data_IF_106393646086
#
_entry.id   IF_106393646086
#
_cell.length_a   1.000
_cell.length_b   1.000
_cell.length_c   1.000
_cell.angle_alpha   90.00
_cell.angle_beta   90.00
_cell.angle_gamma   90.00
#
_symmetry.space_group_name_H-M   'P 1'
#
loop_
_entity.id
_entity.type
_entity.pdbx_description
1 polymer ?
#
# COMPACT_ATOMS: atom_id res chain seq x y z
N UNK A 1 -29.18 26.11 -34.53
CA UNK A 1 -27.98 25.39 -34.90
C UNK A 1 -26.31 25.50 -33.95
N UNK A 2 -25.52 26.23 -34.59
CA UNK A 2 -24.11 26.20 -33.93
C UNK A 2 -23.88 26.33 -32.76
N UNK A 3 -24.78 27.70 -32.56
CA UNK A 3 -24.50 28.25 -31.40
C UNK A 3 -24.19 26.56 -29.79
N UNK A 4 -25.57 25.71 -30.24
CA UNK A 4 -25.61 24.81 -28.99
C UNK A 4 -24.51 23.26 -29.64
N UNK A 5 -24.07 23.39 -30.93
CA UNK A 5 -23.34 22.15 -30.63
C UNK A 5 -21.79 22.82 -30.78
N UNK A 6 -21.59 24.21 -30.69
CA UNK A 6 -20.38 24.18 -30.31
C UNK A 6 -20.05 24.64 -29.00
N UNK A 7 -20.92 24.99 -27.92
CA UNK A 7 -21.02 24.07 -26.30
C UNK A 7 -20.92 23.04 -25.96
N UNK A 8 -21.21 21.71 -27.03
CA UNK A 8 -21.37 20.82 -26.82
C UNK A 8 -19.75 20.14 -26.90
N UNK A 9 -19.05 20.59 -28.26
CA UNK A 9 -17.77 20.25 -28.09
C UNK A 9 -16.87 21.37 -27.53
N UNK A 10 -17.29 21.82 -26.90
CA UNK A 10 -16.11 22.97 -25.79
C UNK A 10 -16.51 22.40 -24.56
N UNK A 11 -17.79 21.52 -24.14
CA UNK A 11 -18.06 20.72 -22.89
C UNK A 11 -17.13 19.30 -23.41
N UNK A 12 -17.30 19.03 -24.54
CA UNK A 12 -16.38 17.50 -24.34
C UNK A 12 -14.67 17.57 -24.41
N UNK A 13 -14.72 19.03 -24.75
CA UNK A 13 -13.04 19.08 -25.13
C UNK A 13 -12.59 19.07 -23.40
N UNK A 14 -13.09 20.13 -22.65
CA UNK A 14 -13.48 20.33 -21.21
C UNK A 14 -13.17 19.04 -20.00
N UNK A 15 -14.11 18.25 -21.38
CA UNK A 15 -13.96 16.89 -20.19
C UNK A 15 -13.12 16.14 -20.23
N UNK A 16 -12.87 16.11 -22.04
CA UNK A 16 -11.72 15.33 -22.28
C UNK A 16 -10.43 15.49 -21.53
N UNK A 17 -10.17 17.07 -21.82
CA UNK A 17 -8.84 17.74 -20.61
C UNK A 17 -9.17 17.06 -19.25
N UNK A 18 -10.07 17.51 -18.42
CA UNK A 18 -10.38 16.65 -16.95
C UNK A 18 -9.94 15.18 -17.26
N UNK A 19 -10.28 14.23 -18.00
CA UNK A 19 -10.21 12.92 -17.95
C UNK A 19 -8.64 12.73 -18.35
N UNK A 20 -7.79 13.22 -18.99
CA UNK A 20 -6.40 12.88 -19.43
C UNK A 20 -5.76 13.91 -18.58
N UNK A 21 -6.52 14.48 -17.62
CA UNK A 21 -5.95 15.11 -16.70
C UNK A 21 -5.79 14.06 -15.42
N UNK A 22 -6.76 13.56 -15.11
CA UNK A 22 -6.80 12.48 -13.86
C UNK A 22 -5.99 11.37 -14.51
N UNK A 23 -6.52 10.88 -15.61
CA UNK A 23 -6.65 9.40 -15.97
C UNK A 23 -4.87 9.26 -17.01
N UNK A 24 -4.91 10.45 -17.19
CA UNK A 24 -2.93 10.33 -18.34
C UNK A 24 -2.06 10.44 -17.68
N UNK A 25 -2.02 10.57 -15.99
CA UNK A 25 -0.68 11.33 -15.66
C UNK A 25 0.84 9.97 -16.03
N UNK A 26 0.15 9.08 -16.27
CA UNK A 26 1.02 8.26 -16.36
C UNK A 26 2.22 8.69 -18.08
N UNK A 27 1.33 8.90 -18.62
CA UNK A 27 1.86 9.34 -20.11
C UNK A 27 2.57 11.51 -19.76
N UNK A 28 2.18 12.17 -18.97
CA UNK A 28 2.22 13.41 -18.88
C UNK A 28 3.29 13.99 -17.77
N UNK A 29 3.20 13.09 -16.86
CA UNK A 29 4.05 12.98 -15.42
C UNK A 29 5.55 13.44 -15.87
N UNK A 30 5.89 12.48 -16.82
CA UNK A 30 7.64 12.45 -16.53
C UNK A 30 7.80 13.74 -17.21
N UNK A 31 6.83 14.44 -17.81
CA UNK A 31 7.11 15.30 -18.72
C UNK A 31 7.19 16.61 -18.15
N UNK A 32 5.93 16.45 -17.22
CA UNK A 32 5.96 18.10 -15.92
C UNK A 32 6.93 17.74 -14.87
N UNK A 33 7.56 16.80 -14.41
CA UNK A 33 8.80 16.58 -13.48
C UNK A 33 9.62 17.01 -13.98
N UNK A 34 10.00 16.93 -15.18
CA UNK A 34 11.44 17.57 -16.45
C UNK A 34 11.07 19.23 -16.51
N UNK A 35 9.74 19.82 -15.87
CA UNK A 35 9.75 20.74 -16.29
C UNK A 35 9.88 21.52 -14.83
N UNK A 36 8.57 21.28 -14.09
CA UNK A 36 8.06 21.45 -12.78
C UNK A 36 9.26 22.08 -11.56
N UNK A 37 10.29 21.12 -12.12
CA UNK A 37 11.39 19.49 -10.51
C UNK A 37 10.27 18.76 -10.22
N UNK A 38 11.07 17.81 -9.22
CA UNK A 38 10.85 16.67 -8.08
C UNK A 38 10.50 17.07 -6.67
N UNK A 39 8.83 16.30 -6.39
CA UNK A 39 8.60 17.03 -5.22
C UNK A 39 9.87 16.04 -4.65
N UNK A 40 10.63 16.93 -2.93
CA UNK A 40 10.65 16.44 -1.94
C UNK A 40 10.37 15.74 -1.02
N UNK A 41 10.76 14.45 0.08
CA UNK A 41 10.03 14.31 0.77
C UNK A 41 9.29 15.66 1.89
N UNK A 42 10.14 16.51 1.81
CA UNK A 42 10.40 17.91 2.79
C UNK A 42 9.14 18.82 1.92
N UNK A 43 9.09 18.09 0.63
CA UNK A 43 7.70 19.45 0.27
C UNK A 43 6.45 18.74 0.55
N UNK A 44 6.06 17.43 -0.02
CA UNK A 44 5.15 16.80 0.66
C UNK A 44 4.92 16.70 1.65
N UNK A 45 5.61 16.46 2.87
CA UNK A 45 5.17 16.90 4.42
C UNK A 45 4.78 18.56 4.53
N UNK A 46 5.42 19.38 4.07
CA UNK A 46 5.16 20.70 4.19
C UNK A 46 3.37 20.95 3.64
N UNK A 47 3.14 20.31 2.39
CA UNK A 47 1.65 20.20 1.71
C UNK A 47 0.51 19.51 2.94
N UNK A 48 0.73 18.08 3.29
CA UNK A 48 0.00 17.45 4.07
C UNK A 48 -0.09 16.92 5.27
N UNK A 49 1.31 17.18 6.40
CA UNK A 49 1.31 17.46 7.28
C UNK A 49 -0.05 17.84 8.39
N UNK A 50 -0.18 19.01 8.13
CA UNK A 50 -1.32 19.66 9.07
C UNK A 50 -2.59 19.02 8.54
N UNK A 51 -2.85 18.86 6.72
CA UNK A 51 -4.27 18.44 6.97
C UNK A 51 -4.13 16.35 7.28
N UNK A 52 -3.03 16.14 7.50
CA UNK A 52 -3.27 14.59 7.33
C UNK A 52 -3.74 14.24 8.72
N UNK A 53 -2.93 15.50 10.09
CA UNK A 53 -3.08 15.70 11.50
C UNK A 53 -4.43 15.78 11.45
N UNK A 54 -5.37 16.62 11.38
CA UNK A 54 -6.58 16.37 11.19
C UNK A 54 -7.59 15.50 11.32
N UNK A 55 -6.98 15.01 9.89
CA UNK A 55 -8.06 13.63 9.91
C UNK A 55 -7.89 12.45 11.02
N UNK A 56 -6.57 12.47 10.86
CA UNK A 56 -5.84 11.07 12.23
C UNK A 56 -6.41 11.40 13.53
N UNK A 57 -6.70 12.70 13.85
CA UNK A 57 -6.93 13.30 15.15
C UNK A 57 -8.72 12.34 15.92
N UNK A 58 -9.80 12.26 14.84
CA UNK A 58 -10.30 10.92 15.53
C UNK A 58 -9.90 9.47 15.82
N UNK A 59 -8.93 9.14 14.47
CA UNK A 59 -8.55 7.99 15.11
C UNK A 59 -7.70 7.76 16.47
N UNK A 60 -7.00 8.16 16.39
CA UNK A 60 -5.68 9.13 18.02
C UNK A 60 -7.02 8.90 19.17
N UNK A 61 -7.65 9.95 18.82
CA UNK A 61 -8.65 10.06 20.06
C UNK A 61 -9.28 8.55 20.76
N UNK A 62 -9.69 8.18 19.34
CA UNK A 62 -10.42 6.82 19.46
C UNK A 62 -9.46 5.79 21.09
N UNK A 63 -7.88 5.54 20.64
CA UNK A 63 -7.19 5.00 20.99
C UNK A 63 -6.54 5.53 22.10
N UNK A 64 -7.29 6.74 22.50
CA UNK A 64 -6.75 7.46 23.71
C UNK A 64 -5.01 7.83 23.53
N UNK A 65 -4.91 8.44 22.54
CA UNK A 65 -3.32 8.09 21.95
C UNK A 65 -3.43 10.21 21.57
N UNK A 66 -2.11 10.64 21.87
CA UNK A 66 -1.85 11.95 20.72
C UNK A 66 -0.44 11.99 20.30
N UNK A 67 0.29 11.37 20.50
CA UNK A 67 1.42 10.97 19.95
C UNK A 67 1.55 9.96 18.74
N UNK A 68 2.86 10.15 18.29
CA UNK A 68 3.08 8.88 17.23
C UNK A 68 3.49 7.85 18.16
N UNK A 69 3.45 6.59 17.49
CA UNK A 69 3.75 5.45 18.14
C UNK A 69 5.93 5.14 17.78
N UNK A 70 5.94 4.03 18.85
CA UNK A 70 8.06 4.08 17.93
C UNK A 70 8.16 3.23 16.82
N UNK A 71 6.84 2.19 16.32
CA UNK A 71 7.35 1.92 15.43
C UNK A 71 5.67 1.58 14.79
N UNK A 72 5.76 1.40 13.56
CA UNK A 72 4.43 0.99 12.47
C UNK A 72 4.13 -0.60 12.08
N UNK A 73 2.94 -1.28 12.58
CA UNK A 73 3.11 -2.41 11.20
C UNK A 73 1.84 -2.20 10.61
N UNK A 74 2.25 -2.12 9.23
CA UNK A 74 1.41 -2.48 8.32
C UNK A 74 0.66 -3.43 8.04
N UNK A 75 -0.62 -3.70 8.05
CA UNK A 75 -0.89 -5.42 7.61
C UNK A 75 -2.11 -5.34 6.88
N UNK A 76 -1.15 -5.81 5.62
CA UNK A 76 -2.56 -6.25 4.54
C UNK A 76 -3.19 -7.49 4.62
N UNK A 77 -4.58 -7.44 4.48
CA UNK A 77 -5.16 -8.80 4.44
C UNK A 77 -6.06 -8.68 2.92
N UNK A 78 -5.45 -9.65 2.40
CA UNK A 78 -6.08 -9.89 0.79
C UNK A 78 -7.54 -10.46 0.50
N UNK A 79 -7.90 -11.15 1.37
CA UNK A 79 -8.95 -11.67 1.05
C UNK A 79 -10.00 -10.50 1.75
N UNK A 80 -9.89 -9.75 2.66
CA UNK A 80 -10.44 -8.81 2.85
C UNK A 80 -9.93 -7.15 2.00
N UNK A 81 -9.08 -7.04 1.30
CA UNK A 81 -8.90 -5.99 0.57
C UNK A 81 -8.98 -4.96 1.96
N UNK A 82 -7.73 -4.88 2.30
CA UNK A 82 -7.81 -4.01 3.40
C UNK A 82 -6.70 -4.06 4.15
N UNK A 83 -5.69 -2.47 4.48
CA UNK A 83 -4.60 -2.28 4.92
C UNK A 83 -4.94 -1.86 6.24
N UNK A 84 -4.11 -2.64 7.46
CA UNK A 84 -4.64 -2.00 8.78
C UNK A 84 -2.76 -1.15 9.04
N UNK A 85 -3.37 -0.07 9.74
CA UNK A 85 -1.96 0.33 10.18
C UNK A 85 -2.32 0.31 11.92
N UNK A 86 -1.21 -0.11 12.25
CA UNK A 86 -0.77 -0.37 13.55
C UNK A 86 0.20 0.24 14.11
N UNK A 87 0.20 1.11 15.44
CA UNK A 87 1.09 1.65 16.17
C UNK A 87 1.46 0.74 17.61
N UNK A 88 2.64 0.63 18.02
CA UNK A 88 3.92 -0.03 18.80
C UNK A 88 3.44 1.26 19.85
N UNK A 89 3.04 1.60 20.86
CA UNK A 89 2.97 2.06 22.05
C UNK A 89 3.84 1.78 23.40
N UNK A 90 4.96 1.62 23.80
CA UNK A 90 5.41 1.06 24.95
C UNK A 90 4.97 -0.44 24.06
N UNK A 91 5.04 -1.51 24.75
CA UNK A 91 5.22 -2.72 24.52
C UNK A 91 3.83 -3.41 24.45
N UNK A 92 2.75 -2.72 23.28
CA UNK A 92 1.82 -2.45 22.44
C UNK A 92 1.81 -2.36 21.59
N UNK A 93 0.95 -3.25 20.72
CA UNK A 93 0.51 -3.01 19.48
C UNK A 93 -1.62 -2.58 19.44
N UNK A 94 -1.60 -1.32 18.73
CA UNK A 94 -2.74 -0.76 18.92
C UNK A 94 -2.89 -0.63 17.39
N UNK A 95 -4.25 -0.75 16.73
CA UNK A 95 -5.02 -0.42 15.50
C UNK A 95 -5.47 0.81 15.36
N UNK A 96 -4.67 1.84 14.74
CA UNK A 96 -5.03 3.07 14.59
C UNK A 96 -6.57 3.02 13.46
N UNK A 97 -6.09 2.72 12.39
CA UNK A 97 -6.63 2.94 11.30
C UNK A 97 -6.91 1.98 10.77
N UNK A 98 -7.91 1.36 9.39
CA UNK A 98 -8.25 0.43 8.80
C UNK A 98 -8.67 1.40 6.91
N UNK A 99 -7.75 1.07 6.04
CA UNK A 99 -8.14 1.31 4.82
C UNK A 99 -8.51 0.17 3.94
N UNK A 100 -9.26 0.69 3.10
CA UNK A 100 -9.68 -0.40 1.94
C UNK A 100 -8.95 -0.33 1.02
N UNK A 101 -8.60 -1.19 0.44
CA UNK A 101 -7.91 -1.39 -0.89
C UNK A 101 -8.95 -0.44 -1.96
N UNK A 102 -8.18 0.06 -3.04
CA UNK A 102 -9.17 1.00 -3.88
C UNK A 102 -8.99 0.24 -5.73
N UNK A 103 -7.85 -1.23 -5.56
CA UNK A 103 -8.41 -1.87 -6.28
C UNK A 103 -6.99 -3.00 -6.46
N UNK A 104 -7.78 -4.08 -6.71
CA UNK A 104 -7.08 -5.89 -6.28
C UNK A 104 -6.71 -5.99 -7.42
N UNK A 105 -5.55 -7.23 -7.70
CA UNK A 105 -5.36 -7.80 -8.65
C UNK A 105 -4.70 -8.88 -8.47
N UNK A 106 -4.93 -10.35 -8.85
CA UNK A 106 -4.50 -11.65 -8.70
C UNK A 106 -5.54 -12.29 -7.68
N UNK A 107 -4.95 -13.54 -6.98
CA UNK A 107 -5.87 -14.28 -6.10
C UNK A 107 -4.94 -14.50 -5.08
N UNK A 108 -5.33 -15.05 -4.06
CA UNK A 108 -4.53 -15.72 -2.74
C UNK A 108 -3.87 -16.72 -3.06
N UNK A 109 -2.41 -16.13 -2.51
CA UNK A 109 -1.49 -17.09 -2.66
C UNK A 109 -0.29 -15.90 -3.06
N UNK A 110 1.21 -16.42 -2.73
CA UNK A 110 2.42 -15.36 -2.80
C UNK A 110 2.81 -14.99 -4.17
N UNK A 111 3.56 -13.90 -4.35
CA UNK A 111 4.25 -13.36 -5.75
C UNK A 111 4.90 -14.32 -6.01
N UNK A 112 5.20 -15.06 -7.08
CA UNK A 112 6.72 -15.93 -7.04
C UNK A 112 6.61 -15.25 -8.74
N UNK A 113 6.66 -14.57 -9.78
CA UNK A 113 6.73 -14.19 -10.82
C UNK A 113 6.61 -12.59 -11.19
N UNK A 114 7.78 -12.10 -11.63
CA UNK A 114 7.47 -10.80 -12.42
C UNK A 114 6.39 -10.75 -13.44
N UNK A 115 5.01 -10.53 -12.96
CA UNK A 115 4.47 -10.28 -14.29
C UNK A 115 2.92 -10.84 -14.03
N UNK A 116 3.20 -11.95 -12.80
CA UNK A 116 1.96 -12.53 -12.19
C UNK A 116 1.26 -11.64 -11.84
N UNK A 117 0.74 -10.32 -11.45
CA UNK A 117 -0.35 -9.64 -11.26
C UNK A 117 -0.29 -9.79 -9.46
N UNK A 118 0.50 -10.67 -9.17
CA UNK A 118 -0.15 -11.01 -7.56
C UNK A 118 0.56 -10.17 -6.47
N UNK A 119 -0.16 -9.91 -5.60
CA UNK A 119 0.78 -9.20 -4.14
C UNK A 119 1.27 -10.04 -3.27
N UNK A 120 2.52 -10.00 -3.14
CA UNK A 120 3.43 -11.01 -2.50
C UNK A 120 2.45 -10.86 -0.86
N UNK A 121 3.32 -12.45 -0.34
CA UNK A 121 2.40 -12.42 1.39
C UNK A 121 3.72 -12.59 1.59
N UNK A 122 3.68 -12.28 3.27
CA UNK A 122 5.27 -12.47 4.43
C UNK A 122 5.48 -11.26 5.16
N UNK A 123 6.56 -11.04 5.51
CA UNK A 123 6.98 -10.08 6.27
C UNK A 123 8.09 -8.84 5.46
N UNK A 124 7.84 -7.95 5.55
CA UNK A 124 8.41 -7.04 4.95
C UNK A 124 8.74 -6.09 5.65
N UNK A 125 9.86 -4.38 5.39
CA UNK A 125 9.49 -3.01 5.55
C UNK A 125 9.77 -2.16 4.11
N UNK A 126 9.29 -0.81 4.79
CA UNK A 126 9.40 0.30 3.75
C UNK A 126 11.06 0.51 3.04
N UNK A 127 11.07 -0.02 1.96
CA UNK A 127 12.18 0.54 1.26
C UNK A 127 12.59 1.58 0.76
N UNK A 128 12.08 1.95 0.25
CA UNK A 128 11.72 4.16 0.18
C UNK A 128 10.33 4.64 -0.15
N UNK A 129 10.52 5.84 0.00
CA UNK A 129 9.05 6.91 -0.34
C UNK A 129 9.31 7.49 -1.52
N UNK A 130 8.34 7.67 -2.04
CA UNK A 130 8.27 8.63 -3.87
C UNK A 130 7.42 9.01 -3.64
N UNK A 131 8.26 10.42 -3.31
CA UNK A 131 6.73 12.00 -3.45
C UNK A 131 6.63 11.69 -4.95
N UNK A 132 7.17 11.32 -5.83
CA UNK A 132 7.00 11.53 -7.52
C UNK A 132 6.10 10.41 -8.59
N UNK A 133 5.26 10.02 -7.53
CA UNK A 133 4.73 8.56 -8.00
C UNK A 133 3.80 9.02 -9.00
N UNK A 134 3.72 8.01 -10.05
CA UNK A 134 2.57 8.65 -11.41
C UNK A 134 1.12 8.19 -10.84
N UNK A 135 1.10 7.48 -9.57
CA UNK A 135 -0.08 7.05 -8.45
C UNK A 135 -0.38 7.78 -7.35
N UNK A 136 -0.01 9.33 -7.51
CA UNK A 136 0.25 10.59 -6.07
C UNK A 136 0.93 10.18 -5.63
N UNK A 137 1.43 9.32 -4.83
CA UNK A 137 2.40 8.94 -3.81
C UNK A 137 2.65 7.31 -3.73
N UNK A 138 3.78 7.17 -3.44
CA UNK A 138 3.66 5.30 -3.33
C UNK A 138 4.96 5.49 -2.41
N UNK A 139 5.42 4.23 -1.35
CA UNK A 139 5.96 3.49 -0.42
C UNK A 139 6.60 2.29 -0.96
N UNK A 140 7.82 2.20 -1.47
CA UNK A 140 8.35 0.58 -2.24
C UNK A 140 8.07 -0.42 -0.67
N UNK A 141 7.41 -1.04 -0.70
CA UNK A 141 7.63 -2.61 -0.34
C UNK A 141 9.07 -3.69 -0.07
N UNK A 142 9.41 -3.69 0.68
CA UNK A 142 11.45 -4.47 -0.02
C UNK A 142 10.95 -5.98 -0.36
N UNK A 143 10.34 -6.19 -0.59
CA UNK A 143 10.16 -7.64 -1.94
C UNK A 143 10.88 -7.29 -2.99
N UNK A 144 11.68 -8.79 -3.59
CA UNK A 144 11.89 -9.83 -2.23
C UNK A 144 12.12 -9.63 -1.42
N UNK A 145 12.25 -10.44 -0.45
CA UNK A 145 12.79 -10.93 1.23
C UNK A 145 13.78 -12.10 0.86
N UNK A 146 14.63 -12.48 1.85
CA UNK A 146 15.04 -13.51 1.85
C UNK A 146 14.59 -15.10 1.62
N UNK A 147 13.25 -15.41 2.19
CA UNK A 147 12.30 -16.14 1.77
C UNK A 147 11.75 -16.42 0.31
N UNK A 148 11.18 -15.07 0.19
CA UNK A 148 10.74 -15.12 -1.74
C UNK A 148 12.24 -15.43 -2.31
N UNK A 149 13.27 -15.34 -2.20
CA UNK A 149 14.53 -15.26 -2.80
C UNK A 149 15.15 -16.69 -3.23
N UNK A 150 14.77 -17.34 -1.56
CA UNK A 150 15.27 -18.99 -1.61
C UNK A 150 14.37 -19.59 -2.04
N UNK A 151 13.29 -19.62 -1.99
CA UNK A 151 12.06 -20.66 -2.61
C UNK A 151 11.67 -19.95 -3.84
N UNK A 152 12.49 -19.34 -4.50
CA UNK A 152 12.91 -18.91 -6.00
C UNK A 152 13.25 -19.49 -6.92
N UNK A 153 14.69 -19.48 -6.03
CA UNK A 153 15.72 -20.34 -6.10
C UNK A 153 15.52 -22.39 -6.52
N UNK A 154 14.55 -22.36 -5.53
CA UNK A 154 14.21 -23.27 -5.06
C UNK A 154 13.32 -24.20 -6.20
N UNK A 155 12.66 -23.33 -6.62
CA UNK A 155 11.96 -23.29 -7.66
C UNK A 155 12.10 -23.58 -8.92
N UNK A 156 13.34 -23.16 -9.23
CA UNK A 156 13.96 -22.23 -10.18
C UNK A 156 13.58 -21.11 -11.32
N UNK A 157 12.96 -20.20 -10.24
CA UNK A 157 12.14 -19.00 -10.52
C UNK A 157 13.67 -18.11 -10.45
N UNK A 158 13.74 -16.92 -11.52
CA UNK A 158 14.96 -16.66 -12.00
C UNK A 158 14.60 -14.67 -11.79
N UNK A 159 13.07 -14.61 -11.83
CA UNK A 159 12.79 -13.49 -12.45
C UNK A 159 11.37 -12.92 -11.23
N UNK A 160 11.95 -12.78 -9.80
CA UNK A 160 10.53 -12.23 -8.77
C UNK A 160 9.79 -11.32 -8.81
N UNK A 161 10.60 -10.20 -9.58
CA UNK A 161 10.22 -9.21 -9.78
C UNK A 161 10.61 -8.09 -8.72
N UNK A 162 10.44 -6.41 -8.13
CA UNK A 162 10.73 -5.90 -7.29
C UNK A 162 9.70 -4.81 -6.93
N UNK A 163 8.90 -4.46 -8.26
CA UNK A 163 7.84 -3.17 -7.91
C UNK A 163 6.67 -3.59 -7.50
N UNK A 164 6.70 -4.04 -5.54
CA UNK A 164 5.73 -3.75 -4.80
C UNK A 164 5.67 -2.53 -4.19
N UNK A 165 4.26 -1.76 -4.71
CA UNK A 165 4.16 -0.60 -3.68
C UNK A 165 2.87 -0.77 -3.29
N UNK A 166 2.67 0.17 -2.12
CA UNK A 166 1.36 0.96 -1.55
C UNK A 166 1.52 2.70 -2.15
N UNK A 167 0.43 2.70 -2.54
CA UNK A 167 -0.14 3.71 -3.25
C UNK A 167 -1.11 4.36 -3.39
N UNK A 168 -1.01 5.76 -3.91
CA UNK A 168 -2.49 6.44 -4.22
C UNK A 168 -3.31 6.01 -5.61
N UNK A 169 -4.53 6.49 -6.06
CA UNK A 169 -5.24 6.19 -6.53
C UNK A 169 -5.96 4.63 -6.65
N UNK A 170 -6.50 4.15 -7.81
CA UNK A 170 -6.94 3.09 -8.03
C UNK A 170 -6.73 1.80 -9.26
N UNK A 171 -5.63 2.03 -9.87
CA UNK A 171 -5.04 1.14 -11.05
C UNK A 171 -3.98 0.37 -10.19
N UNK A 172 -3.98 -0.86 -10.43
CA UNK A 172 -2.87 -1.80 -10.20
C UNK A 172 -2.73 -2.91 -10.75
N UNK A 173 -1.12 -3.42 -10.81
CA UNK A 173 -1.42 -5.10 -11.24
C UNK A 173 -0.42 -5.34 -10.21
N UNK A 174 -0.23 -5.87 -9.24
CA UNK A 174 0.62 -6.62 -8.31
C UNK A 174 0.76 -5.96 -7.11
N UNK A 175 0.70 -4.52 -7.26
CA UNK A 175 0.80 -3.24 -6.09
C UNK A 175 -0.63 -3.35 -4.77
N UNK A 176 -0.32 -2.66 -3.85
CA UNK A 176 -1.28 -2.58 -3.03
C UNK A 176 -2.03 -0.94 -2.89
N UNK A 177 -3.03 -0.70 -3.78
CA UNK A 177 -3.94 0.65 -3.97
C UNK A 177 -4.56 0.79 -2.82
N UNK A 178 -4.63 2.09 -1.84
CA UNK A 178 -5.35 2.67 -0.82
C UNK A 178 -6.13 3.86 -1.02
N UNK A 179 -5.44 4.32 -2.37
CA UNK A 179 -6.15 6.18 -2.67
C UNK A 179 -5.34 6.89 -2.46
N UNK A 180 -5.91 8.17 -2.80
CA UNK A 180 -5.15 9.26 -2.66
C UNK A 180 -4.64 10.28 -0.71
N UNK A 181 -6.04 10.16 -0.52
CA UNK A 181 -5.83 10.64 0.44
C UNK A 181 -5.21 9.50 1.95
N UNK A 182 -5.80 8.12 2.11
CA UNK A 182 -5.14 6.64 2.59
C UNK A 182 -3.19 6.92 2.39
N UNK A 183 -3.13 6.99 0.90
CA UNK A 183 -1.11 7.11 0.92
C UNK A 183 -0.99 8.57 1.40
N UNK A 184 -1.27 9.59 1.50
CA UNK A 184 -0.90 10.56 1.87
C UNK A 184 -0.85 10.51 3.38
N UNK A 185 -2.20 9.70 4.09
CA UNK A 185 -1.75 9.95 5.79
C UNK A 185 -0.85 8.71 5.90
N UNK A 186 -0.50 7.45 5.30
CA UNK A 186 0.25 6.59 5.17
C UNK A 186 1.83 7.19 5.47
N UNK A 187 2.24 7.55 4.28
CA UNK A 187 3.39 8.78 3.80
C UNK A 187 3.44 9.25 5.04
N UNK A 188 2.92 10.21 5.48
CA UNK A 188 3.61 11.44 6.40
C UNK A 188 3.95 10.62 7.64
N UNK A 189 2.92 9.30 7.98
CA UNK A 189 3.33 8.86 9.17
C UNK A 189 4.24 7.95 8.94
N UNK A 190 4.94 7.57 8.27
CA UNK A 190 6.42 6.66 7.94
C UNK A 190 7.19 7.72 7.75
N UNK A 191 6.98 8.56 7.68
CA UNK A 191 8.34 10.27 7.47
C UNK A 191 8.18 10.44 9.10
N UNK A 192 6.98 10.58 9.56
CA UNK A 192 7.51 10.93 11.39
C UNK A 192 7.96 9.58 12.15
N UNK A 193 7.37 8.62 11.76
CA UNK A 193 8.16 7.42 12.73
C UNK A 193 9.49 6.90 12.27
N UNK A 194 9.61 6.75 10.64
CA UNK A 194 10.84 6.61 10.14
C UNK A 194 10.53 5.18 9.42
N UNK A 195 11.29 5.42 8.35
CA UNK A 195 10.59 3.63 7.14
C UNK A 195 11.22 2.53 7.80
N UNK A 196 12.71 2.85 8.62
CA UNK A 196 13.26 2.08 9.14
C UNK A 196 12.62 1.01 10.46
N UNK A 197 11.84 1.81 10.79
CA UNK A 197 10.59 1.13 12.04
C UNK A 197 9.49 0.80 11.94
N UNK A 198 9.48 0.82 10.62
CA UNK A 198 7.95 0.74 9.83
C UNK A 198 8.06 -1.10 9.25
N UNK A 199 7.42 -2.14 9.56
CA UNK A 199 7.10 -3.05 9.19
C UNK A 199 5.88 -3.17 8.21
N UNK A 200 5.90 -4.22 6.76
CA UNK A 200 5.15 -4.52 6.29
C UNK A 200 4.43 -5.80 6.21
N UNK A 201 3.60 -6.16 6.84
CA UNK A 201 3.06 -7.71 7.12
C UNK A 201 2.08 -8.22 5.78
N UNK A 202 2.23 -8.82 5.04
CA UNK A 202 0.95 -8.88 3.81
C UNK A 202 0.74 -10.86 4.10
N UNK A 203 -0.78 -10.96 4.58
CA UNK A 203 -1.49 -11.85 4.57
C UNK A 203 -2.26 -12.30 3.61
N UNK A 204 -2.42 -13.64 2.94
CA UNK A 204 -3.75 -13.79 2.48
C UNK A 204 -5.45 -13.92 3.25
N UNK A 205 -5.20 -14.49 3.92
CA UNK A 205 -6.22 -14.04 5.15
C UNK A 205 -6.19 -13.47 6.37
N UNK A 206 -7.35 -13.47 6.86
CA UNK A 206 -7.11 -13.10 8.49
C UNK A 206 -7.37 -14.06 9.50
N UNK A 207 -6.17 -15.00 10.12
CA UNK A 207 -5.87 -15.82 10.54
C UNK A 207 -6.18 -15.67 11.97
N UNK A 208 -6.59 -14.39 12.54
CA UNK A 208 -7.22 -13.67 14.12
C UNK A 208 -8.57 -14.48 13.90
N UNK A 209 -9.39 -14.83 13.25
CA UNK A 209 -10.22 -15.41 12.58
C UNK A 209 -10.99 -16.65 12.94
N UNK A 210 -9.68 -17.77 12.73
CA UNK A 210 -9.63 -18.97 12.87
C UNK A 210 -10.20 -19.90 11.69
N UNK A 211 -9.56 -18.74 10.20
CA UNK A 211 -9.60 -19.30 8.98
C UNK A 211 -8.55 -20.08 8.97
N UNK A 212 -8.86 -21.48 7.94
CA UNK A 212 -7.97 -22.06 7.47
C UNK A 212 -7.40 -21.45 6.11
N UNK A 213 -5.76 -21.82 6.43
CA UNK A 213 -4.98 -21.23 5.12
C UNK A 213 -5.34 -21.87 3.73
N UNK A 214 -4.81 -20.63 2.81
CA UNK A 214 -5.63 -21.23 1.41
C UNK A 214 -4.49 -22.23 0.86
N UNK A 215 -4.86 -23.44 0.11
CA UNK A 215 -3.80 -24.32 -0.28
C UNK A 215 -3.67 -23.82 -1.39
N UNK A 216 -2.55 -24.06 -2.29
CA UNK A 216 -1.63 -23.40 -3.53
C UNK A 216 -0.87 -24.41 -4.27
N UNK A 217 -1.54 -24.16 -5.47
CA UNK A 217 -0.95 -25.50 -6.31
C UNK A 217 0.14 -25.39 -7.04
N UNK A 218 1.17 -26.43 -6.57
CA UNK A 218 2.25 -26.38 -7.37
C UNK A 218 3.34 -25.65 -6.38
N UNK A 219 2.94 -25.51 -4.95
CA UNK A 219 3.91 -24.67 -4.19
C UNK A 219 3.40 -26.34 -3.08
N UNK A 220 4.80 -26.64 -2.09
CA UNK A 220 4.86 -27.65 -1.47
C UNK A 220 5.70 -26.77 -0.14
N UNK A 221 6.18 -25.33 -0.10
CA UNK A 221 6.27 -24.72 0.77
C UNK A 221 5.65 -23.76 1.45
N UNK A 222 4.34 -23.70 1.28
CA UNK A 222 3.06 -22.62 1.80
C UNK A 222 2.62 -23.03 3.04
N UNK A 223 3.18 -23.78 3.74
CA UNK A 223 2.41 -24.45 4.94
C UNK A 223 3.26 -23.08 5.81
N UNK A 224 5.08 -23.74 5.31
CA UNK A 224 6.23 -22.65 6.16
C UNK A 224 5.76 -21.41 6.05
N UNK A 225 5.34 -20.42 4.65
CA UNK A 225 5.33 -19.48 4.49
C UNK A 225 3.87 -18.69 5.44
N UNK A 226 2.73 -19.66 5.35
CA UNK A 226 1.48 -19.40 6.41
C UNK A 226 1.76 -19.60 8.04
N UNK A 227 2.63 -20.40 8.07
CA UNK A 227 3.28 -20.49 9.62
C UNK A 227 3.47 -19.57 10.46
N UNK A 228 4.59 -18.76 9.33
CA UNK A 228 5.31 -17.81 9.52
C UNK A 228 4.12 -16.16 9.55
N UNK A 229 3.21 -16.29 8.59
CA UNK A 229 2.69 -15.09 8.61
C UNK A 229 1.30 -15.05 9.55
N UNK A 230 0.85 -16.55 9.96
CA UNK A 230 0.16 -16.75 11.26
C UNK A 230 0.63 -16.27 12.64
N UNK A 231 1.44 -16.84 12.86
CA UNK A 231 2.61 -16.42 14.00
C UNK A 231 2.80 -14.92 14.23
N UNK A 232 3.18 -14.01 13.34
CA UNK A 232 2.77 -12.79 13.28
C UNK A 232 2.02 -11.91 13.62
N UNK A 233 1.22 -12.48 12.62
CA UNK A 233 -0.71 -11.62 12.38
C UNK A 233 -1.12 -11.92 13.81
N UNK A 234 -0.97 -12.89 14.74
CA UNK A 234 -1.52 -13.59 16.08
C UNK A 234 -1.08 -12.27 16.94
N UNK A 235 -0.06 -11.82 16.94
CA UNK A 235 0.74 -10.71 17.84
C UNK A 235 -0.44 -9.17 18.11
N UNK A 236 -1.24 -9.06 16.78
CA UNK A 236 -2.07 -7.95 16.38
C UNK A 236 -3.34 -8.60 16.59
N UNK A 237 -4.27 -8.53 17.76
CA UNK A 237 -5.61 -8.64 18.75
C UNK A 237 -6.00 -7.64 18.23
N UNK A 238 -7.23 -7.16 17.67
CA UNK A 238 -8.44 -6.49 18.11
C UNK A 238 -9.12 -6.00 19.49
N UNK A 239 -9.39 -4.79 19.69
CA UNK A 239 -9.94 -5.25 21.05
C UNK A 239 -10.65 -5.52 21.59
N UNK A 240 -11.51 -6.75 20.75
CA UNK A 240 -12.36 -7.13 20.82
C UNK A 240 -12.65 -8.89 20.37
N UNK A 241 -11.14 -9.44 20.43
CA UNK A 241 -11.46 -10.81 20.40
C UNK A 241 -10.19 -11.64 21.56
#
# INVERSE_FOLDING_TARGET
MKRRTFLFLLLGSVLAIIAFYHYGRPLWGPYYLKLAGKDSVEDIMARYEEPVRDRMAPALSRIGRDAYPDRLMLIAIKEKQILEMWGQYEDSYVLIKEYPFTGYSGELGPKLEQGDGQIPEGEYGIEYLNPNSSFHLSMKVSYPNDFDREKGESDGRRRLGDDIMIHGRSATIGCIPVGDEAIEELFVWVVRVGASKTGVLISPVDYRAGVDSPSIVGIDWEDELYAAIKKRLLMFKHPSS
#
